data_IF_073912053441
#
_entry.id   IF_073912053441
#
_cell.length_a   1.000
_cell.length_b   1.000
_cell.length_c   1.000
_cell.angle_alpha   90.00
_cell.angle_beta   90.00
_cell.angle_gamma   90.00
#
_symmetry.space_group_name_H-M   'P 1'
#
loop_
_entity.id
_entity.type
_entity.pdbx_description
1 polymer ?
#
# COMPACT_ATOMS: atom_id res chain seq x y z
N UNK A 1 16.48 13.20 2.47
CA UNK A 1 15.13 14.18 4.03
C UNK A 1 15.13 12.68 4.99
N UNK A 2 15.90 12.74 5.94
CA UNK A 2 15.68 11.85 6.64
C UNK A 2 14.11 11.80 7.04
N UNK A 3 13.40 10.69 7.67
CA UNK A 3 11.98 10.76 7.87
C UNK A 3 11.99 11.67 9.07
N UNK A 4 10.87 12.30 9.77
CA UNK A 4 10.52 12.91 11.14
C UNK A 4 10.30 11.69 11.46
N UNK A 5 11.07 11.58 12.83
CA UNK A 5 11.00 10.82 13.79
C UNK A 5 9.49 11.05 14.43
N UNK A 6 8.60 10.28 14.06
CA UNK A 6 7.00 10.41 14.45
C UNK A 6 7.14 8.90 15.71
N UNK A 7 6.32 9.28 16.57
CA UNK A 7 5.41 8.00 17.16
C UNK A 7 4.46 7.19 17.04
N UNK A 8 5.01 6.06 17.12
CA UNK A 8 3.61 5.14 16.48
C UNK A 8 2.29 5.70 16.81
N UNK A 9 1.79 6.58 17.82
CA UNK A 9 0.52 6.76 17.98
C UNK A 9 0.53 7.96 17.06
N UNK A 10 1.44 9.16 16.65
CA UNK A 10 1.29 10.06 15.42
C UNK A 10 1.23 9.68 14.45
N UNK A 11 1.76 8.62 14.04
CA UNK A 11 2.20 7.64 12.97
C UNK A 11 0.75 7.52 12.80
N UNK A 12 -0.06 6.65 13.18
CA UNK A 12 -1.38 6.59 13.71
C UNK A 12 -2.33 7.63 12.80
N UNK A 13 -2.49 8.56 13.88
CA UNK A 13 -3.31 10.05 13.38
C UNK A 13 -2.78 10.14 12.16
N UNK A 14 -1.70 10.27 11.42
CA UNK A 14 -1.39 10.90 10.54
C UNK A 14 -1.88 10.16 9.25
N UNK A 15 -1.92 8.66 9.56
CA UNK A 15 -2.37 7.57 8.66
C UNK A 15 -4.20 8.02 8.28
N UNK A 16 -4.85 8.41 9.19
CA UNK A 16 -5.90 8.06 9.34
C UNK A 16 -6.93 9.01 8.60
N UNK A 17 -7.71 8.20 7.52
CA UNK A 17 -8.64 9.15 6.51
C UNK A 17 -7.74 8.70 5.39
N UNK A 18 -6.81 8.12 5.22
CA UNK A 18 -5.65 7.59 4.17
C UNK A 18 -6.69 6.60 3.25
N UNK A 19 -7.16 6.03 3.72
CA UNK A 19 -8.11 4.97 2.92
C UNK A 19 -9.45 4.88 3.54
N UNK A 20 -10.52 4.32 2.68
CA UNK A 20 -11.92 4.66 2.44
C UNK A 20 -12.64 4.88 3.62
N UNK A 21 -12.08 3.49 4.62
CA UNK A 21 -12.02 3.44 6.15
C UNK A 21 -11.23 4.81 6.76
N UNK A 22 -12.15 5.28 7.83
CA UNK A 22 -11.91 6.24 8.80
C UNK A 22 -10.51 6.72 9.72
N UNK A 23 -10.27 5.21 10.17
CA UNK A 23 -9.20 5.13 10.69
C UNK A 23 -7.99 4.45 9.66
N UNK A 24 -6.69 4.64 10.38
CA UNK A 24 -5.83 3.58 10.48
C UNK A 24 -5.74 1.86 10.59
N UNK A 25 -5.70 0.84 10.18
CA UNK A 25 -5.55 -0.12 10.02
C UNK A 25 -4.61 -0.49 11.19
N UNK A 26 -5.20 -1.64 11.69
CA UNK A 26 -4.40 -2.23 13.34
C UNK A 26 -4.48 -4.10 13.42
N UNK A 27 -3.73 -4.09 14.42
CA UNK A 27 -3.34 -5.39 14.06
C UNK A 27 -4.57 -6.41 13.95
N UNK A 28 -5.45 -5.93 14.77
CA UNK A 28 -7.01 -6.84 14.84
C UNK A 28 -7.49 -6.37 13.74
N UNK A 29 -7.90 -5.73 12.73
CA UNK A 29 -8.61 -5.69 11.43
C UNK A 29 -7.98 -6.95 10.48
N UNK A 30 -6.48 -7.34 10.40
CA UNK A 30 -6.16 -8.62 9.69
C UNK A 30 -6.59 -10.18 10.29
N UNK A 31 -6.32 -10.31 11.71
CA UNK A 31 -6.52 -10.89 12.35
C UNK A 31 -7.62 -12.00 11.57
N UNK A 32 -9.06 -11.67 11.91
CA UNK A 32 -9.63 -11.75 11.28
C UNK A 32 -9.86 -13.11 10.01
N UNK A 33 -9.04 -12.18 8.71
CA UNK A 33 -8.56 -12.90 7.63
C UNK A 33 -7.52 -13.82 7.56
N UNK A 34 -6.24 -13.87 8.49
CA UNK A 34 -5.43 -14.67 8.58
C UNK A 34 -6.05 -16.32 9.19
N UNK A 35 -6.90 -15.76 10.52
CA UNK A 35 -7.93 -16.79 11.41
C UNK A 35 -8.96 -17.40 10.05
N UNK A 36 -9.08 -17.27 9.21
CA UNK A 36 -10.35 -17.49 8.02
C UNK A 36 -9.00 -18.67 7.48
N UNK A 37 -8.32 -18.01 7.01
CA UNK A 37 -7.35 -18.42 6.15
C UNK A 37 -6.58 -19.83 6.85
N UNK A 38 -6.84 -19.91 7.96
CA UNK A 38 -5.89 -20.76 8.75
C UNK A 38 -6.93 -22.05 9.36
N UNK A 39 -7.71 -21.85 8.61
CA UNK A 39 -9.79 -22.86 9.56
C UNK A 39 -9.79 -23.11 8.17
N UNK A 40 -10.46 -24.71 8.75
CA UNK A 40 -11.49 -25.06 7.64
C UNK A 40 -12.61 -24.42 6.75
N UNK A 41 -12.90 -23.46 7.19
CA UNK A 41 -13.52 -22.68 6.58
C UNK A 41 -12.89 -22.03 4.99
N UNK A 42 -11.59 -22.30 5.08
CA UNK A 42 -10.95 -22.14 3.77
C UNK A 42 -10.77 -23.25 2.92
N UNK A 43 -10.93 -24.37 3.53
CA UNK A 43 -10.35 -26.25 3.20
C UNK A 43 -10.31 -25.98 0.94
N UNK A 44 -11.00 -25.45 0.37
CA UNK A 44 -10.80 -24.97 -0.89
C UNK A 44 -10.75 -23.60 -1.72
N UNK A 45 -10.00 -23.08 -0.60
CA UNK A 45 -9.32 -21.70 -1.03
C UNK A 45 -7.77 -21.85 -1.00
N UNK A 46 -6.47 -21.95 -1.93
CA UNK A 46 -5.35 -21.91 -1.96
C UNK A 46 -5.03 -20.96 -3.75
N UNK A 47 -3.91 -20.50 -3.21
CA UNK A 47 -2.87 -19.45 -4.20
C UNK A 47 -3.63 -18.24 -4.53
N UNK A 48 -4.77 -18.04 -3.37
CA UNK A 48 -5.22 -16.34 -3.51
C UNK A 48 -4.32 -15.45 -1.95
N UNK A 49 -4.62 -13.83 -2.44
CA UNK A 49 -4.43 -13.10 -1.38
C UNK A 49 -6.15 -12.30 -1.35
N UNK A 50 -5.80 -12.46 -0.10
CA UNK A 50 -6.92 -11.49 0.82
C UNK A 50 -6.22 -10.07 1.06
N UNK A 51 -6.86 -8.77 0.68
CA UNK A 51 -6.49 -7.62 1.15
C UNK A 51 -7.56 -7.08 1.74
N UNK A 52 -6.63 -6.91 2.92
CA UNK A 52 -7.52 -6.24 4.40
C UNK A 52 -6.72 -4.93 4.22
N UNK A 53 -6.73 -3.87 3.88
CA UNK A 53 -6.73 -2.66 3.60
C UNK A 53 -7.45 -0.94 3.68
N UNK A 54 -8.62 -1.55 4.43
CA UNK A 54 -10.06 -0.30 4.58
C UNK A 54 -10.33 -0.09 2.86
N UNK A 55 -9.76 -0.81 2.01
CA UNK A 55 -10.13 -0.05 0.78
C UNK A 55 -9.27 0.68 -0.06
N UNK A 56 -8.08 0.97 0.34
CA UNK A 56 -6.88 1.62 0.16
C UNK A 56 -6.75 1.36 -1.32
N UNK A 57 -6.71 0.20 -1.43
CA UNK A 57 -6.72 -0.54 -2.91
C UNK A 57 -7.48 -0.15 -3.90
N UNK A 58 -9.00 0.31 -3.44
CA UNK A 58 -9.58 0.21 -4.23
C UNK A 58 -9.87 1.83 -4.78
N UNK A 59 -9.37 2.52 -4.28
CA UNK A 59 -9.09 4.05 -4.97
C UNK A 59 -8.43 4.49 -6.21
N UNK A 60 -7.89 3.23 -6.98
CA UNK A 60 -7.30 2.93 -7.78
C UNK A 60 -6.61 4.57 -8.02
N UNK A 61 -6.53 4.94 -9.57
CA UNK A 61 -6.11 5.95 -9.60
C UNK A 61 -6.11 7.44 -8.64
N UNK A 62 -6.93 7.02 -7.47
CA UNK A 62 -7.06 8.32 -6.35
C UNK A 62 -6.08 7.88 -5.10
N UNK A 63 -5.61 6.11 -5.02
CA UNK A 63 -5.19 6.63 -3.92
C UNK A 63 -3.21 7.40 -3.58
N UNK A 64 -2.53 7.48 -5.07
CA UNK A 64 -1.38 8.16 -5.35
C UNK A 64 -1.80 9.77 -4.50
N UNK A 65 -3.05 10.18 -5.56
CA UNK A 65 -3.37 11.78 -4.26
C UNK A 65 -4.11 12.07 -3.34
N UNK A 66 -3.93 11.01 -3.05
CA UNK A 66 -4.31 10.90 -1.41
C UNK A 66 -3.45 11.03 -0.65
N UNK A 67 -2.40 10.06 -0.74
CA UNK A 67 -0.81 9.76 0.23
C UNK A 67 0.16 10.84 -0.52
N UNK A 68 -0.18 12.01 -1.12
CA UNK A 68 0.92 13.04 -1.34
C UNK A 68 2.20 12.23 -2.23
N UNK A 69 2.02 11.44 -3.10
CA UNK A 69 3.02 11.04 -3.95
C UNK A 69 2.50 11.69 -5.30
N UNK A 70 3.47 12.31 -5.74
CA UNK A 70 2.65 12.80 -6.99
C UNK A 70 2.80 11.76 -8.11
N UNK A 71 1.36 11.47 -8.48
CA UNK A 71 1.17 10.63 -9.75
C UNK A 71 1.68 10.81 -11.47
N UNK A 72 1.27 9.10 -11.83
CA UNK A 72 1.83 9.55 -13.10
C UNK A 72 0.88 9.90 -14.21
N UNK A 73 -0.22 10.79 -13.90
CA UNK A 73 -0.28 11.90 -14.96
C UNK A 73 -0.04 12.93 -15.70
N UNK A 74 1.22 13.27 -14.19
CA UNK A 74 2.08 14.45 -14.43
C UNK A 74 3.38 13.95 -14.98
N UNK A 75 3.85 12.30 -14.92
CA UNK A 75 4.71 11.57 -15.38
C UNK A 75 5.21 12.00 -16.89
N UNK A 76 6.08 12.73 -17.26
CA UNK A 76 6.93 12.52 -18.66
C UNK A 76 7.80 11.67 -18.99
N UNK A 77 8.18 10.48 -18.00
CA UNK A 77 9.14 9.62 -17.86
C UNK A 77 8.64 8.41 -17.59
N UNK A 78 8.70 7.14 -17.87
CA UNK A 78 8.66 6.24 -17.09
C UNK A 78 10.18 6.11 -16.93
N UNK A 79 10.22 5.37 -15.81
CA UNK A 79 11.88 5.03 -15.30
C UNK A 79 11.79 3.49 -14.94
N UNK A 80 12.92 2.65 -15.83
CA UNK A 80 12.91 1.13 -15.16
C UNK A 80 13.95 0.76 -14.07
N UNK A 81 13.64 0.74 -12.86
CA UNK A 81 15.03 0.58 -12.07
C UNK A 81 15.54 -0.84 -12.41
N UNK A 82 16.71 -1.05 -12.29
CA UNK A 82 17.26 -2.30 -12.67
C UNK A 82 18.11 -3.14 -11.36
N UNK A 83 17.66 -2.97 -10.32
CA UNK A 83 17.68 -3.09 -9.36
C UNK A 83 19.49 -3.44 -8.70
N UNK A 84 19.66 -4.57 -8.23
CA UNK A 84 21.33 -4.49 -7.12
C UNK A 84 22.14 -4.75 -8.66
N UNK A 85 22.29 -5.09 -9.95
CA UNK A 85 22.75 -5.40 -11.06
C UNK A 85 24.06 -4.54 -11.14
N UNK A 86 24.26 -3.05 -10.61
CA UNK A 86 25.11 -2.11 -11.16
C UNK A 86 24.79 -1.92 -12.13
N UNK A 87 23.42 -1.82 -13.38
CA UNK A 87 23.53 -1.40 -14.36
C UNK A 87 22.72 0.15 -13.92
N UNK A 88 22.66 1.24 -14.76
CA UNK A 88 22.28 2.26 -14.37
C UNK A 88 20.57 2.19 -14.96
N UNK A 89 19.70 2.79 -14.12
CA UNK A 89 18.17 2.52 -14.53
C UNK A 89 18.00 3.19 -15.79
N UNK A 90 16.82 2.97 -16.48
CA UNK A 90 16.83 3.78 -17.90
C UNK A 90 15.45 4.79 -17.63
N UNK A 91 15.38 5.86 -17.92
CA UNK A 91 13.95 6.84 -17.98
C UNK A 91 14.21 6.91 -19.64
N UNK A 92 12.82 6.48 -20.19
CA UNK A 92 12.22 7.05 -21.40
C UNK A 92 11.05 7.95 -21.02
N UNK A 93 10.69 8.55 -22.41
CA UNK A 93 9.65 9.67 -22.00
C UNK A 93 8.82 8.98 -22.90
N UNK A 94 7.13 9.18 -21.90
CA UNK A 94 5.83 8.93 -22.46
C UNK A 94 5.84 9.65 -23.59
#
# INVERSE_FOLDING_TARGET
TQPKHMSPEEAGRHLDGAQPWPQHGRGEDIAGAAVFLASEDSAFVSGQEIVVDGGLTALGPDMWQRIDMPREATLTKAYLSKGTTGEPGTARKL
#
